data_IF_499920466084
#
_entry.id   IF_499920466084
#
_cell.length_a   1.000
_cell.length_b   1.000
_cell.length_c   1.000
_cell.angle_alpha   90.00
_cell.angle_beta   90.00
_cell.angle_gamma   90.00
#
_symmetry.space_group_name_H-M   'P 1'
#
loop_
_entity.id
_entity.type
_entity.pdbx_description
1 polymer ?
#
# COMPACT_ATOMS: atom_id res chain seq x y z
N UNK A 1 16.18 4.62 12.63
CA UNK A 1 14.89 3.28 12.95
C UNK A 1 15.15 2.40 11.89
N UNK A 2 14.47 0.95 12.38
CA UNK A 2 14.21 0.01 11.87
C UNK A 2 12.66 -0.29 11.22
N UNK A 3 11.93 0.08 9.95
CA UNK A 3 11.03 0.30 9.03
C UNK A 3 10.78 -0.77 8.13
N UNK A 4 9.43 -1.28 8.12
CA UNK A 4 9.23 -2.39 7.62
C UNK A 4 8.20 -1.16 6.13
N UNK A 5 8.73 -1.36 4.99
CA UNK A 5 7.83 -1.26 4.11
C UNK A 5 7.14 -1.94 3.15
N UNK A 6 5.84 -2.61 3.06
CA UNK A 6 5.48 -2.95 2.48
C UNK A 6 5.34 -2.71 1.04
N UNK A 7 5.20 -2.94 -0.41
CA UNK A 7 4.67 -2.56 -1.27
C UNK A 7 5.92 -1.63 -1.80
N UNK A 8 6.95 -1.88 -1.64
CA UNK A 8 8.23 -0.77 -1.97
C UNK A 8 8.39 -1.02 -3.39
N UNK A 9 8.42 -1.90 -4.18
CA UNK A 9 8.94 -1.73 -5.49
C UNK A 9 7.33 -1.44 -6.35
N UNK A 10 6.35 -0.84 -5.76
CA UNK A 10 5.76 -0.16 -6.00
C UNK A 10 5.78 1.92 -6.26
N UNK A 11 4.96 2.16 -6.91
CA UNK A 11 5.03 3.65 -7.28
C UNK A 11 5.35 4.34 -5.81
N UNK A 12 4.40 4.51 -4.99
CA UNK A 12 4.57 5.00 -3.77
C UNK A 12 5.70 4.63 -2.50
N UNK A 13 5.56 3.62 -2.44
CA UNK A 13 6.61 2.80 -1.55
C UNK A 13 8.27 3.16 -2.13
N UNK A 14 8.34 2.97 -3.39
CA UNK A 14 9.92 3.39 -3.77
C UNK A 14 10.15 4.81 -2.89
N UNK A 15 9.53 6.00 -3.47
CA UNK A 15 9.86 7.21 -2.87
C UNK A 15 9.90 7.02 -1.16
N UNK A 16 8.69 6.38 -0.88
CA UNK A 16 8.80 6.38 0.44
C UNK A 16 10.21 5.90 1.21
N UNK A 17 10.51 4.69 0.23
CA UNK A 17 11.89 4.05 0.99
C UNK A 17 12.87 5.04 0.38
N UNK A 18 13.34 5.82 -0.47
CA UNK A 18 14.21 6.52 -0.77
C UNK A 18 13.94 7.77 0.34
N UNK A 19 12.84 7.62 0.64
CA UNK A 19 12.97 9.05 1.40
C UNK A 19 13.53 9.29 3.04
N UNK A 20 12.79 7.48 3.21
CA UNK A 20 13.75 6.74 4.38
C UNK A 20 14.97 6.62 4.56
N UNK A 21 15.59 6.12 3.84
CA UNK A 21 17.46 6.17 3.72
C UNK A 21 17.61 7.20 3.93
N UNK A 22 17.30 8.16 3.21
CA UNK A 22 17.81 9.54 2.70
C UNK A 22 17.89 10.20 4.29
N UNK A 23 17.22 9.87 5.52
CA UNK A 23 17.21 10.24 6.19
C UNK A 23 17.67 9.05 7.47
N UNK A 24 18.53 7.98 6.94
CA UNK A 24 19.07 7.44 7.43
C UNK A 24 18.88 6.25 8.48
N UNK A 25 17.32 5.80 8.07
CA UNK A 25 16.56 4.67 8.70
C UNK A 25 17.17 3.36 7.91
N UNK A 26 16.62 2.39 8.73
CA UNK A 26 17.21 0.59 7.86
C UNK A 26 15.72 0.56 7.49
N UNK A 27 15.24 0.25 6.28
CA UNK A 27 14.42 0.11 5.57
C UNK A 27 14.40 -1.44 4.91
N UNK A 28 13.11 -2.09 5.50
CA UNK A 28 13.11 -3.66 5.12
C UNK A 28 12.06 -3.19 4.19
N UNK A 29 12.40 -3.50 3.12
CA UNK A 29 11.27 -3.25 1.30
C UNK A 29 10.42 -4.59 1.55
N UNK A 30 9.14 -5.08 1.28
CA UNK A 30 8.38 -6.05 1.10
C UNK A 30 7.70 -6.03 -0.29
N UNK A 31 7.72 -6.64 -1.00
CA UNK A 31 7.00 -6.44 -2.12
C UNK A 31 6.41 -8.00 -3.04
N UNK A 32 5.57 -8.53 -3.37
CA UNK A 32 5.33 -10.03 -4.03
C UNK A 32 5.65 -9.79 -5.80
N UNK A 33 6.21 -8.95 -5.91
CA UNK A 33 6.23 -8.54 -7.85
C UNK A 33 5.62 -8.79 -8.99
N UNK A 34 3.98 -8.74 -8.20
CA UNK A 34 2.77 -9.77 -9.28
C UNK A 34 2.69 -8.90 -10.39
N UNK A 35 2.19 -9.37 -11.53
CA UNK A 35 2.34 -8.84 -12.79
C UNK A 35 0.85 -8.31 -13.10
N UNK A 36 0.41 -7.79 -12.36
CA UNK A 36 -0.89 -6.69 -12.23
C UNK A 36 -0.47 -5.56 -13.50
N UNK A 37 0.61 -5.16 -13.51
CA UNK A 37 1.37 -4.52 -14.50
C UNK A 37 2.56 -4.75 -14.54
N UNK A 38 3.58 -4.51 -16.01
CA UNK A 38 5.12 -4.92 -16.27
C UNK A 38 6.29 -4.91 -14.83
N UNK A 39 6.31 -6.47 -14.80
CA UNK A 39 6.67 -6.22 -13.68
C UNK A 39 8.71 -5.64 -14.15
N UNK A 40 9.07 -5.34 -14.83
CA UNK A 40 9.90 -4.57 -15.18
C UNK A 40 10.36 -3.20 -14.58
N UNK A 41 9.15 -2.94 -14.50
CA UNK A 41 9.06 -1.68 -13.93
C UNK A 41 9.11 -1.48 -12.23
N UNK A 42 8.55 -2.24 -11.83
CA UNK A 42 8.30 -2.87 -10.09
C UNK A 42 10.53 -3.57 -10.17
N UNK A 43 11.03 -4.12 -11.06
CA UNK A 43 12.22 -3.93 -10.86
C UNK A 43 13.31 -3.09 -10.90
N UNK A 44 13.15 -2.08 -12.06
CA UNK A 44 13.73 -1.08 -12.23
C UNK A 44 13.57 0.30 -11.09
N UNK A 45 12.65 0.08 -10.31
CA UNK A 45 12.49 0.78 -9.09
C UNK A 45 12.79 0.48 -7.86
N UNK A 46 13.22 -1.26 -7.54
CA UNK A 46 13.90 -1.77 -6.70
C UNK A 46 15.48 -1.76 -7.04
N UNK A 47 15.93 -1.71 -8.53
CA UNK A 47 17.44 -1.44 -8.41
C UNK A 47 17.52 -0.21 -7.93
N UNK A 48 16.59 0.87 -7.72
CA UNK A 48 17.02 2.46 -7.39
C UNK A 48 17.53 2.15 -5.96
N UNK A 49 16.68 1.55 -5.31
CA UNK A 49 17.25 1.23 -4.17
C UNK A 49 17.86 -0.01 -3.28
N UNK A 50 18.13 -1.19 -4.30
CA UNK A 50 19.24 -1.75 -3.55
C UNK A 50 20.73 -1.26 -3.26
N UNK A 51 21.47 -0.79 -3.77
CA UNK A 51 22.47 -0.08 -3.76
C UNK A 51 23.11 0.34 -2.17
N UNK A 52 21.19 0.59 -1.49
CA UNK A 52 21.63 1.27 0.01
C UNK A 52 22.15 -0.35 0.58
N UNK A 53 22.99 0.00 1.60
CA UNK A 53 23.15 -1.04 2.73
C UNK A 53 22.55 -0.90 3.49
N UNK A 54 21.77 -0.29 3.66
CA UNK A 54 20.56 -0.22 4.78
C UNK A 54 19.19 -0.64 4.18
N UNK A 55 18.93 -0.77 2.86
CA UNK A 55 17.92 -1.11 2.41
C UNK A 55 18.30 -3.21 2.30
N UNK A 56 16.83 -3.52 2.72
CA UNK A 56 16.57 -5.08 2.19
C UNK A 56 15.60 -5.37 1.77
N UNK A 57 15.17 -5.79 0.52
CA UNK A 57 14.39 -6.55 0.05
C UNK A 57 13.65 -7.98 0.30
N UNK A 58 12.95 -8.13 0.74
CA UNK A 58 12.36 -9.15 1.03
C UNK A 58 10.73 -9.67 -0.08
N UNK A 59 11.48 -10.55 -0.98
CA UNK A 59 10.12 -11.08 -1.97
C UNK A 59 8.74 -12.06 -1.12
N UNK A 60 8.03 -11.25 -0.94
CA UNK A 60 6.43 -12.06 -0.07
C UNK A 60 4.93 -11.40 -0.23
N UNK A 61 4.56 -12.09 -0.34
CA UNK A 61 3.45 -11.72 -0.24
C UNK A 61 2.38 -11.55 0.87
N UNK A 62 1.89 -10.48 1.14
CA UNK A 62 0.86 -9.92 2.46
C UNK A 62 0.03 -10.99 3.09
N UNK A 63 -0.32 -11.44 2.19
CA UNK A 63 -1.67 -12.54 2.14
C UNK A 63 -1.42 -14.07 2.83
N UNK A 64 0.61 -14.40 2.16
CA UNK A 64 1.47 -15.56 2.98
C UNK A 64 1.05 -14.94 4.61
N UNK A 65 0.37 -16.09 5.29
CA UNK A 65 0.19 -15.99 6.47
C UNK A 65 1.32 -16.59 7.80
N UNK A 66 1.96 -17.76 6.90
CA UNK A 66 3.35 -17.99 7.95
C UNK A 66 4.31 -17.07 8.04
N UNK A 67 4.59 -16.97 6.48
CA UNK A 67 5.57 -16.03 6.02
C UNK A 67 5.51 -14.55 6.50
N UNK A 68 4.39 -13.93 6.70
CA UNK A 68 4.60 -12.62 7.49
C UNK A 68 4.91 -12.85 9.09
N UNK A 69 4.39 -13.97 9.51
CA UNK A 69 4.18 -14.10 10.83
C UNK A 69 5.91 -14.23 10.95
N UNK A 70 6.36 -14.76 10.46
CA UNK A 70 8.34 -15.46 10.27
C UNK A 70 8.86 -14.25 10.02
N UNK A 71 8.82 -12.99 8.96
CA UNK A 71 9.00 -11.71 8.78
C UNK A 71 9.25 -11.15 10.43
N UNK A 72 7.77 -10.57 10.81
CA UNK A 72 7.89 -9.85 12.07
C UNK A 72 8.48 -10.81 13.24
N UNK A 73 8.65 -11.74 13.47
CA UNK A 73 9.17 -12.14 14.49
C UNK A 73 10.86 -12.20 14.05
N UNK A 74 11.61 -12.55 12.76
CA UNK A 74 12.66 -12.11 12.36
C UNK A 74 13.22 -10.62 12.65
N UNK A 75 12.41 -9.85 12.31
CA UNK A 75 12.87 -8.64 11.79
C UNK A 75 12.57 -7.56 13.01
N UNK A 76 11.63 -7.45 13.58
CA UNK A 76 11.14 -7.00 15.10
C UNK A 76 11.01 -4.99 14.52
N UNK A 77 10.41 -4.78 13.45
CA UNK A 77 10.27 -3.26 13.01
C UNK A 77 9.59 -2.74 14.21
N UNK A 78 10.36 -1.21 14.00
CA UNK A 78 9.71 -0.63 15.15
C UNK A 78 8.68 0.16 14.99
N UNK A 79 8.81 0.66 13.34
CA UNK A 79 7.29 1.50 12.42
C UNK A 79 7.03 -0.09 11.27
N UNK A 80 5.86 -0.04 11.00
CA UNK A 80 5.18 -0.11 9.50
C UNK A 80 4.80 0.62 8.81
N UNK A 81 4.87 0.67 7.43
CA UNK A 81 4.17 1.94 6.67
C UNK A 81 3.86 0.28 5.51
N UNK A 82 2.59 0.83 5.58
CA UNK A 82 1.69 -0.68 4.53
C UNK A 82 1.38 0.36 3.27
N UNK A 83 1.24 -0.20 2.50
CA UNK A 83 1.31 0.22 1.31
C UNK A 83 1.01 -0.96 -0.14
N UNK A 84 1.71 -2.12 0.27
CA UNK A 84 1.04 -3.16 -0.39
C UNK A 84 -0.41 -3.18 -0.24
N UNK A 85 -0.99 -3.39 -1.80
CA UNK A 85 -2.58 -3.51 -1.58
C UNK A 85 -2.76 -4.09 -3.26
N UNK A 86 -3.84 -4.79 -3.82
CA UNK A 86 -4.38 -4.52 -5.01
C UNK A 86 -4.75 -3.42 -5.60
N UNK A 87 -4.50 -2.84 -5.80
CA UNK A 87 -5.33 -1.21 -6.25
C UNK A 87 -5.45 -1.78 -7.33
N UNK A 88 -6.66 -0.25 -7.99
CA UNK A 88 -7.73 -0.13 -9.34
C UNK A 88 -8.87 -0.17 -8.51
N UNK A 89 -9.73 0.48 -9.05
CA UNK A 89 -10.67 -0.01 -8.93
C UNK A 89 -11.81 -0.56 -10.06
N UNK A 90 -11.60 -0.69 -11.24
CA UNK A 90 -11.89 -0.85 -12.35
C UNK A 90 -11.68 -2.58 -11.88
N UNK A 91 -10.67 -2.93 -11.84
CA UNK A 91 -9.79 -4.30 -11.56
C UNK A 91 -10.69 -4.98 -10.70
N UNK A 92 -11.39 -4.28 -9.46
CA UNK A 92 -12.26 -5.19 -8.30
C UNK A 92 -13.10 -5.51 -9.02
N UNK A 93 -13.80 -5.27 -10.31
CA UNK A 93 -15.21 -5.82 -11.08
C UNK A 93 -14.56 -7.55 -12.00
N UNK A 94 -12.89 -7.29 -12.07
CA UNK A 94 -12.58 -8.54 -12.98
C UNK A 94 -12.13 -9.56 -11.95
N UNK A 95 -11.56 -9.40 -11.09
CA UNK A 95 -10.46 -10.10 -9.87
C UNK A 95 -10.78 -10.17 -8.52
N UNK A 96 -11.83 -9.68 -8.05
CA UNK A 96 -12.36 -9.98 -6.77
C UNK A 96 -11.53 -10.09 -5.61
N UNK A 97 -11.42 -11.67 -5.65
CA UNK A 97 -10.38 -12.20 -4.67
C UNK A 97 -9.28 -12.11 -5.03
N UNK A 98 -8.08 -11.44 -5.83
CA UNK A 98 -7.16 -10.53 -5.25
C UNK A 98 -7.42 -9.18 -4.66
N UNK A 99 -8.33 -8.91 -4.26
CA UNK A 99 -8.67 -7.85 -3.40
C UNK A 99 -9.00 -8.04 -2.12
N UNK A 100 -9.75 -9.46 -1.96
CA UNK A 100 -9.68 -10.36 -0.75
C UNK A 100 -8.52 -10.79 0.16
N UNK A 101 -8.20 -11.24 -0.50
CA UNK A 101 -6.62 -11.76 -0.45
C UNK A 101 -5.68 -10.76 0.07
N UNK A 102 -5.22 -9.70 -0.85
CA UNK A 102 -4.56 -8.85 -0.59
C UNK A 102 -4.76 -7.79 0.66
N UNK A 103 -6.27 -7.30 -0.09
CA UNK A 103 -6.71 -6.04 1.18
C UNK A 103 -6.90 -6.51 2.40
N UNK A 104 -7.34 -7.98 2.01
CA UNK A 104 -8.55 -7.79 3.58
C UNK A 104 -7.15 -8.96 4.51
N UNK A 105 -7.12 -10.20 4.04
CA UNK A 105 -6.44 -10.99 4.86
C UNK A 105 -4.92 -10.34 4.77
N UNK A 106 -3.99 -10.54 3.56
CA UNK A 106 -2.60 -9.57 3.98
C UNK A 106 -3.03 -7.98 5.33
N UNK A 107 -4.16 -7.47 4.86
CA UNK A 107 -4.16 -6.52 6.39
C UNK A 107 -4.17 -7.07 7.54
N UNK A 108 -4.84 -8.09 7.69
CA UNK A 108 -5.31 -8.46 8.73
C UNK A 108 -3.67 -9.52 9.24
N UNK A 109 -3.21 -9.79 8.43
CA UNK A 109 -1.28 -10.54 9.02
C UNK A 109 -0.69 -9.01 8.99
N UNK A 110 -0.59 -7.84 8.39
CA UNK A 110 0.14 -6.83 9.14
C UNK A 110 -0.43 -6.45 10.38
N UNK A 111 -1.47 -6.49 10.61
CA UNK A 111 -2.33 -5.92 11.65
C UNK A 111 -1.94 -6.86 13.09
N UNK A 112 -1.72 -8.41 12.87
CA UNK A 112 -1.01 -9.05 13.50
C UNK A 112 0.43 -8.61 13.74
N UNK A 113 1.05 -8.63 12.77
CA UNK A 113 2.45 -8.83 12.54
C UNK A 113 3.07 -7.73 13.73
N UNK A 114 2.02 -6.09 13.77
CA UNK A 114 2.10 -4.83 14.41
C UNK A 114 2.23 -5.36 16.05
N UNK A 115 1.17 -6.08 16.06
CA UNK A 115 0.60 -6.65 17.40
C UNK A 115 1.72 -6.99 18.16
N UNK A 116 2.05 -8.47 17.66
CA UNK A 116 3.02 -9.56 18.17
C UNK A 116 4.26 -8.64 18.50
N UNK A 117 5.31 -7.97 17.31
CA UNK A 117 6.15 -7.34 17.49
C UNK A 117 5.87 -5.86 18.20
N UNK A 118 4.64 -5.60 18.56
CA UNK A 118 4.97 -4.41 19.97
C UNK A 118 5.53 -3.08 18.78
N UNK A 119 4.88 -2.95 17.34
CA UNK A 119 5.13 -1.59 16.73
C UNK A 119 4.63 -0.45 17.05
N UNK A 120 5.37 0.28 17.64
CA UNK A 120 5.18 2.03 17.85
C UNK A 120 3.95 2.67 16.78
N UNK A 121 3.86 2.39 15.84
CA UNK A 121 2.92 2.99 14.69
C UNK A 121 2.77 2.29 13.39
N UNK A 122 1.39 2.04 12.94
CA UNK A 122 1.04 1.78 11.76
C UNK A 122 0.62 2.64 10.80
N UNK A 123 1.22 2.74 9.80
CA UNK A 123 0.82 3.89 8.66
C UNK A 123 0.31 3.72 7.45
N UNK A 124 -0.86 3.06 7.35
CA UNK A 124 -1.11 2.29 5.82
C UNK A 124 -2.19 3.02 4.99
N UNK A 125 -2.44 2.69 3.82
CA UNK A 125 -2.75 3.36 2.61
C UNK A 125 -4.31 3.19 2.79
N UNK A 126 -5.46 3.92 2.91
CA UNK A 126 -6.45 4.50 2.49
C UNK A 126 -6.90 4.82 1.36
N UNK A 127 -7.95 4.74 0.88
CA UNK A 127 -8.39 5.57 -0.47
C UNK A 127 -9.04 6.78 -0.64
N UNK A 128 -9.29 7.84 -1.54
CA UNK A 128 -10.66 8.82 -1.53
C UNK A 128 -11.29 8.21 -1.93
N UNK A 129 -11.66 6.82 -2.31
CA UNK A 129 -12.66 5.84 -2.43
C UNK A 129 -13.79 5.80 -1.82
N UNK A 130 -13.25 5.36 -0.65
CA UNK A 130 -13.98 5.56 0.93
C UNK A 130 -14.93 6.46 0.90
N UNK A 131 -14.73 7.78 0.26
CA UNK A 131 -16.07 8.52 0.31
C UNK A 131 -17.23 8.42 -0.52
N UNK A 132 -16.84 7.52 -1.72
CA UNK A 132 -18.60 6.38 -2.17
C UNK A 132 -18.67 7.84 -3.19
N UNK A 133 -20.15 7.75 -3.09
CA UNK A 133 -21.14 8.48 -3.71
C UNK A 133 -21.32 10.38 -3.27
N UNK A 134 -20.51 10.77 -2.19
CA UNK A 134 -20.38 11.81 -1.57
C UNK A 134 -20.71 13.29 -2.71
N UNK A 135 -21.40 14.12 -2.58
CA UNK A 135 -21.48 14.84 -3.21
C UNK A 135 -21.21 16.29 -2.34
N UNK A 136 -21.02 16.28 -1.19
CA UNK A 136 -20.11 17.33 -0.65
C UNK A 136 -18.59 17.92 -0.92
N UNK A 137 -18.09 18.98 -1.64
CA UNK A 137 -16.66 19.17 -1.71
C UNK A 137 -16.59 20.55 -0.84
N UNK A 138 -15.07 20.77 -0.72
CA UNK A 138 -14.34 19.78 -0.77
C UNK A 138 -14.55 18.31 0.87
N UNK A 139 -14.31 17.08 0.45
CA UNK A 139 -14.33 16.21 0.94
C UNK A 139 -13.68 16.66 2.49
N UNK A 140 -13.88 15.89 3.39
CA UNK A 140 -13.30 15.99 4.38
C UNK A 140 -13.27 14.09 5.42
N UNK A 141 -11.92 14.49 6.76
CA UNK A 141 -11.73 13.35 7.26
C UNK A 141 -13.20 12.79 7.86
N UNK A 142 -13.85 13.90 8.31
CA UNK A 142 -15.05 13.47 9.11
C UNK A 142 -16.24 13.25 8.64
N UNK A 143 -16.41 12.99 6.85
CA UNK A 143 -17.60 13.04 6.32
C UNK A 143 -17.66 11.52 6.38
N UNK A 144 -19.12 11.21 6.50
CA UNK A 144 -19.42 9.84 6.28
C UNK A 144 -19.08 8.81 5.37
N UNK A 145 -18.40 7.70 5.29
CA UNK A 145 -17.65 6.96 4.22
C UNK A 145 -18.77 5.40 3.94
N UNK A 146 -19.72 5.46 4.41
CA UNK A 146 -20.09 4.16 4.76
C UNK A 146 -20.92 3.31 3.67
N UNK A 147 -20.96 4.35 2.19
CA UNK A 147 -21.80 3.86 1.42
C UNK A 147 -20.56 3.67 0.29
N UNK A 148 -19.20 2.96 0.09
CA UNK A 148 -18.71 2.26 -1.01
C UNK A 148 -18.79 2.19 -2.18
N UNK A 149 -18.84 2.61 -3.08
CA UNK A 149 -19.78 2.37 -4.56
C UNK A 149 -18.41 1.26 -5.61
N UNK A 150 -17.64 0.71 -4.81
CA UNK A 150 -16.65 0.02 -5.41
C UNK A 150 -16.36 -1.67 -4.47
N UNK A 151 -15.91 -2.13 -4.63
CA UNK A 151 -15.31 -3.29 -4.15
C UNK A 151 -13.95 -3.13 -3.66
N UNK A 152 -12.95 -2.30 -4.25
CA UNK A 152 -11.95 -1.81 -4.28
C UNK A 152 -11.89 -0.94 -2.51
N UNK A 153 -13.18 0.06 -2.55
CA UNK A 153 -13.38 1.16 -1.84
C UNK A 153 -13.50 0.57 -0.52
N UNK A 154 -14.74 -0.88 -0.60
CA UNK A 154 -15.22 -1.31 0.39
C UNK A 154 -14.06 -1.93 1.63
N UNK A 155 -13.15 -2.52 0.35
CA UNK A 155 -11.53 -3.50 1.28
C UNK A 155 -10.71 -2.19 1.61
N UNK A 156 -11.07 -0.99 0.92
CA UNK A 156 -9.80 0.09 2.04
C UNK A 156 -10.90 1.07 2.88
N UNK A 157 -11.85 0.68 3.33
CA UNK A 157 -13.01 0.96 4.34
C UNK A 157 -12.90 0.00 5.01
N UNK A 158 -13.24 -1.18 5.15
CA UNK A 158 -12.79 -2.08 6.04
C UNK A 158 -11.08 -2.31 6.84
N UNK A 159 -10.52 -2.03 6.10
CA UNK A 159 -8.97 -1.53 6.54
C UNK A 159 -8.91 -0.29 7.46
N UNK A 160 -9.81 0.39 7.41
CA UNK A 160 -10.02 1.48 8.55
C UNK A 160 -10.72 1.31 9.80
N UNK A 161 -11.64 0.50 9.79
CA UNK A 161 -12.33 -0.17 10.61
C UNK A 161 -11.43 -1.19 11.24
N UNK A 162 -10.86 -2.20 10.69
CA UNK A 162 -9.61 -3.32 11.57
C UNK A 162 -8.42 -2.56 12.21
N UNK A 163 -8.37 -1.21 11.99
CA UNK A 163 -7.17 -0.83 12.21
C UNK A 163 -7.60 0.06 13.31
N UNK A 164 -8.84 0.68 12.86
CA UNK A 164 -9.28 1.08 14.51
C UNK A 164 -9.62 0.16 15.70
N UNK A 165 -10.29 -0.98 15.50
CA UNK A 165 -10.19 -2.16 16.33
C UNK A 165 -8.96 -2.49 17.25
N UNK A 166 -8.11 -2.39 15.67
CA UNK A 166 -6.58 -3.09 16.61
C UNK A 166 -5.59 -2.17 17.75
N UNK A 167 -6.38 -1.07 17.41
CA UNK A 167 -5.94 0.54 18.11
C UNK A 167 -6.68 0.20 19.11
N UNK A 168 -7.51 0.19 19.56
CA UNK A 168 -8.54 0.11 20.75
C UNK A 168 -8.32 -1.27 21.53
N UNK A 169 -8.32 -2.59 21.04
CA UNK A 169 -8.12 -3.49 21.50
C UNK A 169 -6.51 -3.74 21.88
N UNK A 170 -5.81 -3.19 21.61
CA UNK A 170 -4.38 -3.54 22.04
C UNK A 170 -3.11 -2.42 21.86
N UNK A 171 -3.93 -1.36 22.04
CA UNK A 171 -2.89 -0.27 21.88
C UNK A 171 -1.97 0.50 20.73
N UNK A 172 -2.44 -0.51 19.54
CA UNK A 172 -1.43 -0.08 18.74
C UNK A 172 -1.72 1.49 17.93
N UNK A 173 -0.97 2.53 17.84
CA UNK A 173 -1.06 3.80 16.85
C UNK A 173 -1.09 3.43 15.67
N UNK A 174 -2.42 3.64 15.04
CA UNK A 174 -2.45 3.76 13.37
C UNK A 174 -2.63 4.88 13.20
N UNK A 175 -2.11 5.23 11.68
CA UNK A 175 -3.14 6.32 10.80
C UNK A 175 -2.94 6.10 9.39
N UNK A 176 -3.97 6.34 9.00
CA UNK A 176 -4.64 5.66 7.62
C UNK A 176 -5.05 6.90 6.31
N UNK A 177 -4.12 6.83 5.42
CA UNK A 177 -3.90 7.77 4.51
C UNK A 177 -5.18 7.69 3.73
N UNK A 178 -6.07 8.91 3.05
CA UNK A 178 -6.49 8.56 2.58
C UNK A 178 -6.25 9.23 1.24
N UNK A 179 -5.15 8.49 0.48
CA UNK A 179 -4.84 9.00 -0.77
C UNK A 179 -5.84 9.45 -2.16
N UNK A 180 -5.93 10.30 -2.35
CA UNK A 180 -6.13 10.88 -3.92
C UNK A 180 -5.19 10.65 -5.06
N UNK A 181 -5.72 10.82 -6.42
CA UNK A 181 -4.79 10.74 -7.83
C UNK A 181 -3.14 10.90 -7.45
N UNK A 182 -2.33 9.61 -7.02
CA UNK A 182 -1.09 10.33 -6.54
C UNK A 182 -0.23 10.47 -8.07
N UNK A 183 0.52 11.16 -8.63
CA UNK A 183 1.30 11.10 -10.05
C UNK A 183 2.33 11.87 -9.92
N UNK A 184 3.19 11.60 -10.65
CA UNK A 184 4.89 11.67 -10.60
C UNK A 184 5.76 10.72 -11.37
N UNK A 185 6.90 11.03 -11.38
CA UNK A 185 8.14 9.97 -11.73
C UNK A 185 7.73 8.59 -11.82
N UNK A 186 7.75 7.73 -12.23
CA UNK A 186 7.68 6.34 -12.29
C UNK A 186 6.41 5.85 -11.39
N UNK A 187 5.58 6.84 -11.75
CA UNK A 187 4.26 6.59 -11.52
C UNK A 187 3.53 5.54 -12.24
N UNK A 188 2.24 4.71 -11.70
CA UNK A 188 2.16 3.65 -12.94
C UNK A 188 1.47 3.70 -13.70
N UNK A 189 1.75 2.95 -14.46
CA UNK A 189 1.38 3.10 -15.67
C UNK A 189 -0.36 2.68 -16.72
N UNK A 190 -1.18 2.48 -15.46
CA UNK A 190 -2.09 2.24 -15.77
C UNK A 190 -3.17 3.33 -15.42
N UNK A 191 -2.41 4.67 -14.79
CA UNK A 191 -3.34 5.99 -14.48
C UNK A 191 -3.28 6.46 -15.51
N UNK A 192 -4.62 7.68 -15.89
CA UNK A 192 -5.03 7.93 -16.74
C UNK A 192 -3.77 9.19 -17.81
N UNK A 193 -2.70 10.11 -16.58
CA UNK A 193 -2.13 10.66 -16.81
C UNK A 193 -0.81 9.86 -17.79
N UNK A 194 -0.98 8.76 -17.33
CA UNK A 194 0.08 7.78 -18.49
C UNK A 194 -0.57 7.75 -19.18
N UNK A 195 -1.35 6.62 -19.38
CA UNK A 195 -2.10 6.47 -20.58
C UNK A 195 -2.30 7.60 -21.66
N UNK A 196 -2.68 8.73 -21.26
CA UNK A 196 -3.36 9.84 -22.19
C UNK A 196 -1.68 10.50 -22.63
N UNK A 197 -0.57 10.54 -21.55
CA UNK A 197 0.29 10.67 -22.65
C UNK A 197 1.08 10.06 -23.72
N UNK A 198 1.07 8.73 -23.03
CA UNK A 198 1.28 7.77 -23.95
C UNK A 198 0.73 7.69 -25.95
N UNK A 199 -0.53 7.86 -25.21
CA UNK A 199 -1.40 7.86 -26.75
C UNK A 199 -1.17 8.88 -27.63
N UNK A 200 -0.92 10.39 -26.24
CA UNK A 200 -0.58 11.72 -27.32
C UNK A 200 0.70 11.36 -28.18
N UNK A 201 1.83 10.83 -27.51
CA UNK A 201 3.01 10.69 -27.68
C UNK A 201 3.10 9.29 -29.04
N UNK A 202 1.94 8.96 -28.90
CA UNK A 202 1.93 7.56 -30.27
C UNK A 202 0.88 8.19 -31.01
N UNK A 203 0.57 9.24 -31.04
CA UNK A 203 -0.62 9.95 -32.25
C UNK A 203 -1.91 8.96 -31.85
N UNK A 204 -2.60 8.35 -30.86
CA UNK A 204 -3.61 7.59 -30.78
C UNK A 204 -4.70 8.67 -30.49
N UNK A 205 -6.02 8.48 -30.34
CA UNK A 205 -6.94 8.95 -29.45
C UNK A 205 -6.74 8.93 -27.68
N UNK A 206 -7.48 9.79 -27.32
CA UNK A 206 -7.11 9.94 -25.60
C UNK A 206 -8.71 9.44 -25.20
#
# INVERSE_FOLDING_TARGET
>A
MKILVTGCAGFIGMHVCERLLAQGDTVIGLDNLNDYYDVSLKEARLARLMPDPKFCFIKLDVADRPGMAELFAREKPQRVIHLAAQAGVRYSLQNPHAYADSNLTGFVNILEGCRYAKVEHLVYASSSSVYGGNTKMPFAEADAVDHPVSLYAATKKANELMAHTYSHLFGIPTTGLRFFTVYGPWGRPDMALFLFTRAILEGRPI
#
